data_IF_866211606503
#
_entry.id   IF_866211606503
#
_cell.length_a   1.000
_cell.length_b   1.000
_cell.length_c   1.000
_cell.angle_alpha   90.00
_cell.angle_beta   90.00
_cell.angle_gamma   90.00
#
_symmetry.space_group_name_H-M   'P 1'
#
loop_
_entity.id
_entity.type
_entity.pdbx_description
1 polymer ?
#
# COMPACT_ATOMS: atom_id res chain seq x y z
N UNK A 1 -22.25 9.75 18.44
CA UNK A 1 -21.66 8.98 17.38
C UNK A 1 -20.23 9.21 17.50
N UNK A 2 -19.39 8.61 17.88
CA UNK A 2 -18.07 8.99 17.69
C UNK A 2 -17.57 9.37 16.65
N UNK A 3 -17.17 10.43 16.37
CA UNK A 3 -16.37 10.80 14.65
C UNK A 3 -15.36 9.96 15.12
N UNK A 4 -15.32 9.39 14.29
CA UNK A 4 -13.99 8.31 12.95
C UNK A 4 -12.77 9.17 13.34
N UNK A 5 -11.51 8.45 14.02
CA UNK A 5 -10.22 8.82 14.10
C UNK A 5 -10.16 9.82 12.23
N UNK A 6 -9.30 11.08 12.55
CA UNK A 6 -9.49 11.42 11.19
C UNK A 6 -8.11 11.59 10.53
N UNK A 7 -7.09 10.73 10.95
CA UNK A 7 -5.71 10.22 10.08
C UNK A 7 -6.35 9.06 9.33
N UNK A 8 -6.90 7.87 10.11
CA UNK A 8 -7.50 6.60 9.78
C UNK A 8 -8.64 6.67 8.51
N UNK A 9 -9.09 7.86 8.72
CA UNK A 9 -10.39 8.31 8.06
C UNK A 9 -9.80 8.85 6.44
N UNK A 10 -8.43 9.73 6.53
CA UNK A 10 -7.97 10.39 5.50
C UNK A 10 -7.32 9.07 4.60
N UNK A 11 -6.66 8.28 5.66
CA UNK A 11 -5.51 7.46 4.88
C UNK A 11 -6.34 6.38 4.45
N UNK A 12 -7.56 5.94 4.64
CA UNK A 12 -8.65 5.30 3.63
C UNK A 12 -9.54 5.88 2.76
N UNK A 13 -10.04 6.71 2.35
CA UNK A 13 -10.37 8.10 1.71
C UNK A 13 -9.09 7.76 0.06
N UNK A 14 -7.79 8.43 0.22
CA UNK A 14 -6.33 8.20 -0.49
C UNK A 14 -6.61 7.11 -0.63
N UNK A 15 -6.26 5.93 -0.18
CA UNK A 15 -6.01 4.67 -0.39
C UNK A 15 -7.38 4.63 -1.47
N UNK A 16 -8.45 4.16 -1.10
CA UNK A 16 -9.75 3.33 -1.97
C UNK A 16 -9.72 4.72 -3.23
N UNK A 17 -9.58 5.88 -2.85
CA UNK A 17 -9.69 6.72 -4.37
C UNK A 17 -8.30 6.41 -5.37
N UNK A 18 -7.21 6.48 -4.78
CA UNK A 18 -6.26 5.91 -5.33
C UNK A 18 -6.16 4.79 -6.16
N UNK A 19 -6.56 3.37 -5.20
CA UNK A 19 -6.66 2.46 -6.15
C UNK A 19 -7.42 2.11 -6.49
N UNK A 20 -8.51 2.62 -6.60
CA UNK A 20 -10.04 2.49 -7.82
C UNK A 20 -9.54 2.95 -8.90
N UNK A 21 -8.39 4.05 -8.69
CA UNK A 21 -8.06 4.29 -9.94
C UNK A 21 -7.25 3.58 -10.79
N UNK A 22 -5.96 2.93 -9.70
CA UNK A 22 -4.93 2.34 -10.36
C UNK A 22 -5.35 0.89 -10.79
N UNK A 23 -6.69 0.43 -10.36
CA UNK A 23 -7.71 -0.90 -10.91
C UNK A 23 -8.01 -0.43 -12.43
N UNK A 24 -8.93 0.82 -12.41
CA UNK A 24 -9.18 1.43 -13.70
C UNK A 24 -8.27 1.01 -14.55
N UNK A 25 -6.92 1.61 -14.26
CA UNK A 25 -5.71 1.90 -14.90
C UNK A 25 -4.96 0.67 -15.22
N UNK A 26 -5.04 -0.24 -14.78
CA UNK A 26 -4.49 -1.43 -14.59
C UNK A 26 -4.84 -3.14 -14.40
N UNK A 27 -6.14 -2.86 -14.36
CA UNK A 27 -6.93 -4.42 -13.76
C UNK A 27 -6.23 -4.46 -12.43
N UNK A 28 -7.18 -5.32 -11.43
CA UNK A 28 -6.71 -6.60 -10.45
C UNK A 28 -6.12 -7.75 -11.07
N UNK A 29 -5.18 -7.90 -10.55
CA UNK A 29 -4.54 -8.67 -10.82
C UNK A 29 -5.10 -10.30 -10.94
N UNK A 30 -6.47 -10.72 -11.65
CA UNK A 30 -7.50 -11.83 -11.23
C UNK A 30 -6.93 -13.39 -12.15
N UNK A 31 -5.86 -12.92 -13.21
CA UNK A 31 -4.95 -13.54 -14.06
C UNK A 31 -4.32 -13.97 -13.33
N UNK A 32 -3.41 -13.97 -12.19
CA UNK A 32 -2.72 -14.72 -11.23
C UNK A 32 -3.36 -15.98 -10.62
N UNK A 33 -4.75 -15.96 -10.77
CA UNK A 33 -5.66 -17.22 -9.81
C UNK A 33 -6.11 -17.66 -11.57
N UNK A 34 -7.05 -17.03 -11.99
CA UNK A 34 -7.47 -17.87 -13.22
C UNK A 34 -6.87 -18.22 -13.91
N UNK A 35 -5.77 -18.05 -14.24
CA UNK A 35 -5.08 -18.85 -15.11
C UNK A 35 -3.91 -19.54 -14.98
N UNK A 36 -4.08 -20.17 -13.22
CA UNK A 36 -3.43 -20.67 -12.63
C UNK A 36 -4.28 -22.32 -12.97
N UNK A 37 -3.64 -22.91 -13.73
CA UNK A 37 -4.37 -24.77 -14.01
C UNK A 37 -4.11 -25.21 -12.36
N UNK A 38 -3.42 -25.59 -12.08
CA UNK A 38 -3.48 -26.14 -10.73
C UNK A 38 -4.05 -25.70 -9.63
N UNK A 39 -4.05 -24.40 -9.54
CA UNK A 39 -5.05 -23.79 -8.62
C UNK A 39 -6.54 -23.75 -9.19
N UNK A 40 -6.84 -23.36 -10.52
CA UNK A 40 -8.03 -23.06 -11.03
C UNK A 40 -8.64 -24.13 -11.43
N UNK A 41 -8.22 -25.11 -12.16
CA UNK A 41 -8.79 -26.13 -13.03
C UNK A 41 -10.29 -26.92 -11.86
N UNK A 42 -9.42 -27.60 -10.84
CA UNK A 42 -10.60 -28.26 -10.16
C UNK A 42 -11.57 -27.55 -9.61
N UNK A 43 -11.93 -26.46 -9.81
CA UNK A 43 -13.19 -25.35 -9.72
C UNK A 43 -13.74 -25.26 -11.00
N UNK A 44 -13.10 -25.24 -12.02
CA UNK A 44 -13.96 -25.63 -13.29
C UNK A 44 -14.07 -26.96 -14.01
N UNK A 45 -13.87 -28.01 -13.48
CA UNK A 45 -14.48 -29.34 -13.67
C UNK A 45 -15.19 -29.61 -12.71
N UNK A 46 -15.63 -28.83 -11.69
CA UNK A 46 -17.18 -29.17 -10.73
C UNK A 46 -17.93 -28.09 -11.43
N UNK A 47 -17.62 -27.58 -12.23
CA UNK A 47 -19.11 -26.33 -13.05
C UNK A 47 -18.92 -26.89 -14.59
N UNK A 48 -18.04 -28.37 -14.68
CA UNK A 48 -18.11 -28.88 -16.25
C UNK A 48 -17.46 -28.31 -17.15
N UNK A 49 -16.73 -26.92 -16.40
CA UNK A 49 -16.00 -26.53 -17.84
C UNK A 49 -14.34 -26.66 -18.10
N UNK A 50 -14.20 -27.25 -18.96
CA UNK A 50 -12.74 -27.38 -20.22
C UNK A 50 -11.57 -26.11 -19.82
N UNK A 51 -10.88 -26.54 -19.47
CA UNK A 51 -9.63 -25.61 -19.11
C UNK A 51 -9.00 -25.16 -20.30
N UNK A 52 -8.89 -25.39 -21.31
CA UNK A 52 -8.85 -25.37 -22.91
C UNK A 52 -9.62 -23.63 -23.44
N UNK A 53 -11.22 -24.41 -23.37
CA UNK A 53 -12.08 -23.21 -23.45
C UNK A 53 -11.73 -22.08 -22.21
N UNK A 54 -11.50 -22.26 -21.48
CA UNK A 54 -11.46 -21.31 -20.27
C UNK A 54 -10.95 -19.85 -20.47
N UNK A 55 -9.01 -20.89 -20.39
CA UNK A 55 -7.99 -19.88 -21.44
C UNK A 55 -8.26 -19.09 -22.21
N UNK A 56 -8.63 -20.01 -23.69
CA UNK A 56 -9.36 -19.24 -25.20
C UNK A 56 -10.07 -18.34 -25.14
N UNK A 57 -11.07 -18.17 -23.82
CA UNK A 57 -12.71 -17.82 -24.39
C UNK A 57 -12.56 -15.85 -24.19
N UNK A 58 -12.96 -15.52 -24.93
CA UNK A 58 -13.33 -13.95 -24.42
C UNK A 58 -13.93 -13.53 -23.78
N UNK A 59 -15.22 -14.41 -22.97
CA UNK A 59 -15.75 -14.17 -22.73
C UNK A 59 -15.49 -14.46 -20.74
N UNK A 60 -14.64 -14.85 -20.95
CA UNK A 60 -13.73 -14.72 -19.65
C UNK A 60 -12.87 -13.46 -19.32
N UNK A 61 -12.40 -12.94 -20.59
CA UNK A 61 -11.43 -11.70 -20.34
C UNK A 61 -12.51 -10.42 -20.21
N UNK A 62 -13.71 -10.54 -20.91
CA UNK A 62 -14.57 -9.69 -20.42
C UNK A 62 -15.43 -10.04 -18.97
N UNK A 63 -15.51 -10.99 -18.55
CA UNK A 63 -15.84 -10.91 -17.00
C UNK A 63 -14.94 -10.56 -16.07
N UNK A 64 -13.65 -10.90 -16.48
CA UNK A 64 -12.52 -10.24 -15.40
C UNK A 64 -12.51 -8.39 -15.48
N UNK A 65 -12.89 -7.73 -16.85
CA UNK A 65 -12.81 -6.65 -17.19
C UNK A 65 -14.45 -5.66 -15.95
N UNK A 66 -15.30 -6.48 -15.98
CA UNK A 66 -16.65 -6.29 -15.18
C UNK A 66 -16.19 -6.34 -14.06
N UNK A 67 -15.59 -7.48 -13.54
CA UNK A 67 -14.93 -7.54 -11.68
C UNK A 67 -14.18 -6.11 -11.98
N UNK A 68 -13.20 -5.93 -12.82
CA UNK A 68 -12.27 -4.68 -12.53
C UNK A 68 -13.44 -3.18 -12.30
N UNK A 69 -14.20 -2.88 -12.92
CA UNK A 69 -15.48 -2.00 -13.18
C UNK A 69 -16.45 -2.24 -11.42
N UNK A 70 -16.43 -2.88 -11.34
CA UNK A 70 -17.15 -3.23 -9.84
C UNK A 70 -16.45 -3.35 -8.67
N UNK A 71 -14.86 -3.40 -8.29
CA UNK A 71 -14.51 -3.41 -7.71
C UNK A 71 -13.94 -1.55 -7.88
N UNK A 72 -13.76 -1.34 -8.75
CA UNK A 72 -13.49 0.33 -8.68
C UNK A 72 -14.74 1.15 -8.42
N UNK A 73 -16.12 0.80 -8.31
CA UNK A 73 -17.18 1.29 -8.06
C UNK A 73 -17.34 1.12 -6.65
N UNK A 74 -16.56 -0.10 -5.92
CA UNK A 74 -17.11 -0.58 -4.57
C UNK A 74 -16.15 0.31 -3.67
N UNK A 75 -14.85 0.52 -4.70
CA UNK A 75 -13.60 1.17 -3.65
C UNK A 75 -14.42 3.14 -3.44
N UNK A 76 -14.38 3.33 -4.68
CA UNK A 76 -15.43 4.95 -5.02
C UNK A 76 -16.45 5.00 -4.16
N UNK A 77 -17.33 4.20 -3.82
CA UNK A 77 -18.26 4.24 -2.98
C UNK A 77 -17.95 4.69 -1.36
N UNK A 78 -17.00 3.48 -1.12
CA UNK A 78 -16.11 3.52 0.37
C UNK A 78 -16.08 4.50 0.43
N UNK A 79 -14.82 5.21 -0.09
CA UNK A 79 -14.27 6.35 0.03
C UNK A 79 -15.39 7.36 0.25
N UNK A 80 -16.32 7.65 -0.64
CA UNK A 80 -17.51 8.83 -0.31
C UNK A 80 -18.24 8.37 1.11
N UNK A 81 -18.56 7.27 1.11
CA UNK A 81 -19.16 6.41 2.49
C UNK A 81 -18.40 7.23 3.51
N UNK A 82 -17.10 7.84 3.69
CA UNK A 82 -16.49 8.13 4.29
C UNK A 82 -15.85 9.47 4.55
N UNK A 83 -15.81 10.00 3.38
CA UNK A 83 -16.33 11.56 2.61
C UNK A 83 -17.43 12.25 3.66
N UNK A 84 -18.19 11.16 3.56
CA UNK A 84 -20.09 11.85 3.61
C UNK A 84 -20.19 10.98 5.28
N UNK A 85 -19.07 11.13 6.11
CA UNK A 85 -19.38 9.91 7.42
C UNK A 85 -20.48 10.61 8.55
N UNK A 86 -21.05 12.03 8.77
CA UNK A 86 -21.96 12.20 9.37
C UNK A 86 -23.33 11.75 8.85
N UNK A 87 -23.08 11.69 7.59
CA UNK A 87 -24.84 11.12 7.25
C UNK A 87 -24.89 9.78 6.43
N UNK A 88 -23.56 8.85 6.36
CA UNK A 88 -23.55 7.97 6.54
C UNK A 88 -24.00 6.59 7.57
N UNK A 89 -24.78 5.90 7.48
CA UNK A 89 -25.05 4.97 8.75
C UNK A 89 -24.06 4.39 9.00
N UNK A 90 -23.99 3.95 10.12
CA UNK A 90 -22.60 3.34 10.56
C UNK A 90 -22.23 1.81 10.14
N UNK A 91 -23.63 0.72 9.54
CA UNK A 91 -23.77 -0.55 8.91
C UNK A 91 -23.50 -0.42 7.82
N UNK A 92 -23.75 0.33 6.73
CA UNK A 92 -23.10 0.88 5.49
C UNK A 92 -21.79 0.98 5.62
N UNK A 93 -21.27 1.78 6.39
CA UNK A 93 -19.86 2.26 6.74
C UNK A 93 -18.91 1.30 6.81
N UNK A 94 -19.22 0.05 7.44
CA UNK A 94 -18.48 -0.93 8.36
C UNK A 94 -18.77 -2.22 7.44
N UNK A 95 -19.68 -2.13 6.16
CA UNK A 95 -19.76 -2.82 4.84
C UNK A 95 -19.03 -2.41 4.20
N UNK A 96 -18.82 -1.14 3.61
CA UNK A 96 -17.68 -0.79 2.77
C UNK A 96 -16.09 -0.95 3.67
N UNK A 97 -15.81 -0.86 4.59
CA UNK A 97 -14.99 -0.98 5.08
C UNK A 97 -14.13 -2.46 5.24
N UNK A 98 -14.63 -3.16 5.31
CA UNK A 98 -14.72 -4.64 5.33
C UNK A 98 -14.52 -5.20 4.05
N UNK A 99 -15.55 -5.01 3.30
CA UNK A 99 -15.53 -4.91 1.57
C UNK A 99 -13.80 -4.62 0.84
N UNK A 100 -13.89 -3.63 1.33
CA UNK A 100 -12.78 -2.89 0.94
C UNK A 100 -11.36 -3.12 1.07
N UNK A 101 -11.12 -3.66 2.70
CA UNK A 101 -9.81 -4.07 3.23
C UNK A 101 -10.28 -5.54 2.63
N UNK A 102 -11.00 -6.21 2.40
CA UNK A 102 -10.82 -7.67 1.57
C UNK A 102 -10.74 -7.58 0.70
N UNK A 103 -10.81 -6.75 -0.03
CA UNK A 103 -10.32 -6.56 -2.22
C UNK A 103 -9.10 -6.15 -1.44
N UNK A 104 -8.26 -5.41 -1.16
CA UNK A 104 -7.22 -4.83 -1.19
C UNK A 104 -5.90 -6.40 -0.21
N UNK A 105 -7.04 -6.81 0.46
CA UNK A 105 -6.04 -8.19 0.78
C UNK A 105 -6.36 -9.49 -0.17
N UNK A 106 -6.83 -9.44 -1.19
CA UNK A 106 -7.18 -10.22 -1.95
C UNK A 106 -5.95 -9.75 -3.29
N UNK A 107 -5.97 -8.34 -3.40
CA UNK A 107 -4.95 -7.74 -4.00
C UNK A 107 -3.77 -8.11 -3.60
N UNK A 108 -3.47 -8.18 -2.47
CA UNK A 108 -2.17 -8.34 -2.21
C UNK A 108 -1.64 -9.85 -2.20
N UNK A 109 -2.88 -10.55 -2.07
CA UNK A 109 -2.32 -12.13 -2.36
C UNK A 109 -1.91 -12.20 -3.87
N UNK A 110 -3.03 -11.90 -4.60
CA UNK A 110 -3.02 -12.27 -6.12
C UNK A 110 -1.76 -11.58 -6.53
N UNK A 111 -1.11 -10.65 -6.05
CA UNK A 111 -0.16 -10.02 -6.62
C UNK A 111 1.39 -10.39 -6.14
N UNK A 112 0.95 -10.85 -4.53
CA UNK A 112 2.03 -11.76 -4.04
C UNK A 112 2.36 -13.34 -4.39
N UNK A 113 1.17 -13.83 -5.44
CA UNK A 113 1.40 -14.82 -6.18
C UNK A 113 1.87 -14.53 -7.37
N UNK A 114 1.72 -13.64 -7.85
CA UNK A 114 2.64 -12.82 -9.54
C UNK A 114 3.84 -12.49 -8.92
N UNK A 115 4.55 -12.30 -7.79
CA UNK A 115 5.79 -11.87 -7.39
C UNK A 115 6.37 -13.17 -6.87
N UNK A 116 6.05 -14.28 -7.07
CA UNK A 116 6.49 -15.87 -6.70
C UNK A 116 6.59 -15.92 -5.30
N UNK A 117 5.36 -15.07 -4.35
CA UNK A 117 5.40 -15.47 -2.73
C UNK A 117 6.62 -14.78 -1.65
N UNK A 118 7.14 -13.81 -2.39
CA UNK A 118 7.99 -13.40 -1.57
C UNK A 118 7.26 -12.26 -0.74
N UNK A 119 7.86 -12.61 0.15
CA UNK A 119 7.71 -12.34 1.77
C UNK A 119 7.82 -10.88 1.86
N UNK A 120 8.85 -10.08 1.40
CA UNK A 120 8.70 -8.58 1.43
C UNK A 120 8.12 -7.63 0.72
N UNK A 121 7.28 -8.68 -0.67
CA UNK A 121 6.23 -7.40 -1.43
C UNK A 121 5.21 -7.57 -0.23
N UNK A 122 4.48 -9.09 0.33
CA UNK A 122 4.04 -8.74 1.07
C UNK A 122 3.89 -8.19 1.69
N UNK A 123 4.15 -8.00 3.70
CA UNK A 123 5.07 -6.96 4.21
C UNK A 123 5.09 -5.28 3.99
N UNK A 124 5.54 -5.31 3.04
CA UNK A 124 5.64 -3.73 2.48
C UNK A 124 3.95 -3.26 2.03
N UNK A 125 3.34 -4.07 1.79
CA UNK A 125 1.78 -3.59 1.81
C UNK A 125 1.08 -3.73 3.01
N UNK A 126 1.31 -4.08 3.74
CA UNK A 126 0.71 -4.09 5.37
C UNK A 126 -0.44 -3.05 5.76
N UNK A 127 0.74 -1.63 5.64
CA UNK A 127 -0.31 -0.56 5.98
C UNK A 127 -1.29 -0.12 5.51
N UNK A 128 -1.54 -0.58 3.86
CA UNK A 128 -2.19 -0.43 2.70
C UNK A 128 -4.10 -1.61 3.40
N UNK A 129 -3.24 -2.60 3.36
CA UNK A 129 -4.25 -3.17 3.86
C UNK A 129 -4.91 -3.29 4.95
N UNK A 130 -4.06 -3.05 5.95
CA UNK A 130 -4.75 -3.12 7.53
C UNK A 130 -5.04 -1.66 7.74
N UNK A 131 -5.37 -0.40 6.62
CA UNK A 131 -6.04 0.68 7.26
C UNK A 131 -7.47 0.84 6.99
N UNK A 132 -7.68 -0.26 6.52
CA UNK A 132 -9.56 -0.34 6.05
C UNK A 132 -10.33 -1.13 7.92
N UNK A 133 -9.34 -2.18 7.74
CA UNK A 133 -9.70 -2.86 8.94
C UNK A 133 -9.58 -2.16 10.55
N UNK A 134 -8.39 -1.39 10.49
CA UNK A 134 -7.74 -0.68 11.67
C UNK A 134 -8.92 0.46 11.81
N UNK A 135 -9.75 1.30 10.71
CA UNK A 135 -10.70 1.72 11.25
C UNK A 135 -12.27 0.86 11.47
N UNK A 136 -12.09 0.10 11.24
CA UNK A 136 -13.45 -0.81 11.52
C UNK A 136 -12.70 -1.26 12.73
N UNK A 137 -11.72 -1.40 13.43
CA UNK A 137 -11.57 -1.73 14.48
C UNK A 137 -11.46 -0.88 15.80
N UNK A 138 -11.11 0.33 15.21
CA UNK A 138 -11.53 1.56 15.92
C UNK A 138 -13.13 1.11 16.21
N UNK A 139 -14.35 1.55 15.59
CA UNK A 139 -15.59 1.66 15.49
C UNK A 139 -16.77 0.14 16.26
N UNK A 140 -15.18 -0.64 16.91
CA UNK A 140 -15.95 -1.69 17.26
C UNK A 140 -15.04 -1.66 19.23
N UNK A 141 -14.20 -1.20 19.41
CA UNK A 141 -12.96 -0.75 20.79
C UNK A 141 -13.30 0.34 21.31
N UNK A 142 -13.32 -0.24 22.88
CA UNK A 142 -13.26 1.21 23.56
C UNK A 142 -12.12 0.74 24.46
N UNK A 143 -10.63 0.16 24.24
CA UNK A 143 -9.67 0.64 24.75
C UNK A 143 -8.10 0.81 23.97
N UNK A 144 -7.90 2.32 24.07
CA UNK A 144 -6.46 2.34 23.19
C UNK A 144 -5.45 2.16 23.37
N UNK A 145 -5.20 0.76 24.08
CA UNK A 145 -4.03 0.49 23.83
C UNK A 145 -3.65 -0.58 22.99
N UNK A 146 -4.82 -1.20 23.09
CA UNK A 146 -4.65 -2.65 21.46
C UNK A 146 -4.50 -1.92 20.13
N UNK A 147 -4.86 -0.56 19.80
CA UNK A 147 -4.73 0.63 18.22
C UNK A 147 -3.28 0.54 18.44
N UNK A 148 -2.83 0.95 19.25
CA UNK A 148 -1.32 1.48 19.55
C UNK A 148 0.02 0.23 18.87
N UNK A 149 -0.77 -0.79 19.35
CA UNK A 149 0.22 -2.24 19.16
C UNK A 149 -0.18 -2.67 17.61
N UNK A 150 -1.24 -2.75 17.29
CA UNK A 150 -1.56 -2.70 16.21
C UNK A 150 -1.07 -1.65 14.94
N UNK A 151 -0.81 -0.75 15.18
CA UNK A 151 0.08 0.22 14.63
C UNK A 151 1.10 0.17 14.68
N UNK A 152 1.95 -0.15 15.57
CA UNK A 152 3.11 -0.84 15.91
C UNK A 152 3.64 -1.62 14.90
N UNK A 153 2.97 -2.99 15.03
CA UNK A 153 3.09 -4.27 14.16
C UNK A 153 3.24 -3.51 12.28
N UNK A 154 1.83 -2.99 12.33
CA UNK A 154 1.42 -2.44 10.65
C UNK A 154 2.67 -1.61 9.87
N UNK A 155 3.20 -0.65 10.58
CA UNK A 155 4.20 0.26 10.31
C UNK A 155 5.47 -0.48 10.10
N UNK A 156 6.06 -1.91 11.21
CA UNK A 156 6.97 -2.13 11.19
C UNK A 156 7.35 -3.04 10.42
N UNK A 157 6.36 -3.67 9.87
CA UNK A 157 5.69 -5.05 8.89
C UNK A 157 6.36 -4.43 7.42
N UNK A 158 5.60 -2.71 6.66
CA UNK A 158 5.39 -1.99 6.21
C UNK A 158 7.41 -1.88 5.47
N UNK A 159 8.08 -1.00 7.22
CA UNK A 159 9.35 -0.74 7.01
C UNK A 159 10.20 -1.76 6.71
N UNK A 160 9.96 -2.72 7.78
CA UNK A 160 10.72 -4.17 7.15
C UNK A 160 10.73 -4.84 6.10
N UNK A 161 9.24 -4.33 4.85
CA UNK A 161 9.17 -4.65 3.51
C UNK A 161 10.25 -4.18 2.77
N UNK A 162 10.02 -2.70 2.81
CA UNK A 162 10.50 -1.44 2.45
C UNK A 162 12.60 -1.79 2.23
N UNK A 163 12.51 -1.85 3.80
CA UNK A 163 14.11 -2.34 4.07
C UNK A 163 14.68 -3.49 3.12
N UNK A 164 13.72 -4.67 3.31
CA UNK A 164 14.31 -5.99 2.52
C UNK A 164 14.38 -5.49 0.70
N UNK A 165 13.66 -4.54 0.13
CA UNK A 165 13.90 -3.76 -0.97
C UNK A 165 14.53 -3.43 -1.17
N UNK A 166 15.52 -2.27 -0.69
CA UNK A 166 16.27 -1.35 -0.60
C UNK A 166 17.75 -2.15 -0.47
N UNK A 167 17.71 -3.04 0.46
CA UNK A 167 18.56 -3.71 1.14
C UNK A 167 19.74 -5.11 -0.45
N UNK A 168 18.71 -4.71 -1.05
CA UNK A 168 18.43 -6.07 -2.63
C UNK A 168 18.50 -7.44 -1.68
N UNK A 169 17.90 -7.96 -0.88
CA UNK A 169 17.01 -9.32 -0.51
C UNK A 169 16.58 -9.68 -1.38
N UNK A 170 15.64 -8.76 -1.96
CA UNK A 170 15.09 -9.17 -3.15
C UNK A 170 15.25 -7.85 -4.58
N UNK A 171 15.04 -8.51 -5.58
CA UNK A 171 15.57 -7.50 -6.71
C UNK A 171 14.63 -5.79 -6.18
N UNK A 172 15.93 -5.00 -6.57
CA UNK A 172 15.29 -3.52 -5.86
C UNK A 172 14.68 -3.41 -7.29
N UNK A 173 12.98 -3.01 -6.95
CA UNK A 173 12.29 -2.15 -8.03
C UNK A 173 13.52 -1.14 -9.61
N UNK A 174 12.62 -1.17 -10.21
CA UNK A 174 14.04 -0.72 -11.31
C UNK A 174 13.42 1.01 -11.14
N UNK A 175 12.57 1.75 -10.77
CA UNK A 175 11.92 2.38 -11.07
C UNK A 175 11.93 3.02 -9.29
N UNK A 176 12.37 2.32 -7.90
CA UNK A 176 13.38 2.72 -6.98
C UNK A 176 14.62 3.33 -7.06
N UNK A 177 15.05 2.80 -8.04
CA UNK A 177 16.67 3.08 -8.67
C UNK A 177 16.52 4.52 -9.18
N UNK A 178 16.06 3.99 -9.90
CA UNK A 178 15.23 5.72 -11.51
C UNK A 178 14.95 6.97 -10.41
N UNK A 179 13.95 6.80 -9.10
CA UNK A 179 13.74 7.59 -8.67
C UNK A 179 14.71 8.33 -7.40
N UNK A 180 15.58 7.36 -7.11
CA UNK A 180 16.31 7.72 -6.06
C UNK A 180 17.77 8.02 -7.04
N UNK A 181 17.73 8.25 -8.21
CA UNK A 181 19.17 9.06 -8.77
C UNK A 181 19.01 10.19 -9.27
N UNK A 182 17.33 10.11 -9.99
CA UNK A 182 16.75 11.78 -10.16
C UNK A 182 16.73 12.26 -8.72
N UNK A 183 16.59 12.04 -7.56
CA UNK A 183 16.44 13.00 -6.13
C UNK A 183 17.87 13.61 -5.71
N UNK A 184 19.06 12.23 -6.16
CA UNK A 184 19.98 12.44 -5.96
C UNK A 184 20.78 13.41 -6.81
N UNK A 185 20.62 13.51 -8.15
CA UNK A 185 20.89 14.96 -8.96
C UNK A 185 19.89 15.65 -8.66
N UNK A 186 19.14 15.71 -8.59
CA UNK A 186 18.54 17.15 -8.38
C UNK A 186 19.50 17.69 -6.91
N UNK A 187 19.98 17.25 -6.09
CA UNK A 187 20.25 17.43 -5.05
C UNK A 187 21.61 17.94 -5.27
N UNK A 188 22.22 17.82 -6.51
CA UNK A 188 23.58 18.09 -7.05
C UNK A 188 24.58 17.04 -6.34
N UNK A 189 24.31 16.13 -5.66
CA UNK A 189 24.55 15.11 -5.25
C UNK A 189 25.62 14.18 -6.13
N UNK A 190 24.74 13.61 -7.23
CA UNK A 190 25.02 13.04 -8.57
C UNK A 190 26.34 13.23 -8.97
N UNK A 191 26.67 14.38 -8.74
CA UNK A 191 28.42 14.97 -10.08
C UNK A 191 29.78 13.75 -8.94
N UNK A 192 29.10 13.10 -8.41
CA UNK A 192 30.21 11.85 -7.40
C UNK A 192 31.41 10.86 -8.85
N UNK A 193 32.33 10.86 -8.42
CA UNK A 193 33.10 9.75 -9.22
C UNK A 193 32.82 8.64 -9.62
N UNK A 194 31.99 8.24 -8.84
CA UNK A 194 31.27 6.75 -9.39
C UNK A 194 29.48 6.82 -9.95
N UNK A 195 29.45 6.52 -10.69
CA UNK A 195 28.23 7.00 -11.43
C UNK A 195 26.97 6.26 -10.79
N UNK A 196 25.90 7.69 -11.36
CA UNK A 196 24.89 7.97 -10.75
C UNK A 196 24.10 6.45 -9.99
N UNK A 197 23.52 5.81 -11.01
CA UNK A 197 23.33 4.28 -10.49
C UNK A 197 23.79 3.37 -9.48
N UNK A 198 25.13 3.73 -9.17
CA UNK A 198 26.18 3.39 -7.84
C UNK A 198 25.59 3.89 -6.51
N UNK A 199 25.55 5.22 -6.88
CA UNK A 199 25.26 6.28 -5.67
C UNK A 199 23.76 5.82 -5.27
N UNK A 200 22.78 5.70 -6.15
CA UNK A 200 21.26 5.67 -5.72
C UNK A 200 21.09 4.14 -5.28
N UNK A 201 22.01 3.25 -5.36
CA UNK A 201 21.89 1.71 -4.96
C UNK A 201 22.98 1.80 -3.80
N UNK A 202 23.46 2.95 -3.28
CA UNK A 202 24.56 2.88 -1.83
C UNK A 202 23.16 3.15 -1.31
N UNK A 203 23.04 4.44 -1.39
CA UNK A 203 21.84 5.75 -0.83
C UNK A 203 20.33 4.43 -0.34
N UNK A 204 20.08 3.73 -1.26
CA UNK A 204 18.88 2.77 -1.03
C UNK A 204 19.04 1.46 0.08
N UNK A 205 20.58 0.93 -0.12
CA UNK A 205 21.23 0.33 1.14
C UNK A 205 21.20 0.89 2.38
N UNK A 206 21.68 2.11 2.14
CA UNK A 206 21.92 2.95 3.55
C UNK A 206 19.98 2.85 4.40
N UNK A 207 19.53 3.88 3.30
CA UNK A 207 18.17 3.95 3.96
C UNK A 207 17.39 2.63 4.16
N UNK A 208 17.99 1.17 3.57
CA UNK A 208 17.13 -0.13 3.70
C UNK A 208 17.61 -0.56 5.07
N UNK A 209 18.65 -0.25 5.65
CA UNK A 209 19.21 -0.50 6.92
C UNK A 209 18.47 0.37 8.09
N UNK A 210 18.27 2.08 7.53
CA UNK A 210 17.72 2.45 8.40
C UNK A 210 16.53 2.22 8.81
N UNK A 211 15.21 1.85 7.47
CA UNK A 211 14.23 1.03 7.82
C UNK A 211 14.19 -0.26 8.78
N UNK A 212 15.09 -1.00 8.60
CA UNK A 212 14.97 -2.45 9.33
C UNK A 212 15.34 -1.55 10.84
N UNK A 213 16.40 -1.02 10.87
CA UNK A 213 16.38 -0.57 12.32
C UNK A 213 15.50 0.49 13.44
N UNK A 214 14.73 1.26 12.61
CA UNK A 214 13.41 1.79 12.93
C UNK A 214 12.28 1.09 12.85
N UNK A 215 12.04 0.20 12.44
CA UNK A 215 10.85 -0.76 12.19
C UNK A 215 11.38 -1.81 14.01
N UNK A 216 13.09 -1.96 14.14
CA UNK A 216 12.85 -2.61 15.14
C UNK A 216 12.84 -2.24 16.46
N UNK A 217 12.87 -0.97 16.29
CA UNK A 217 12.89 -0.22 17.75
C UNK A 217 11.77 0.33 17.54
N UNK A 218 10.79 0.38 16.73
CA UNK A 218 9.29 0.41 16.62
C UNK A 218 8.78 -0.53 17.59
N UNK A 219 9.43 -1.85 17.62
CA UNK A 219 8.65 -2.75 18.25
C UNK A 219 8.98 -2.87 19.99
N UNK A 220 10.04 -2.14 20.17
CA UNK A 220 10.84 -2.22 21.29
C UNK A 220 9.62 -1.64 22.61
N UNK A 221 9.71 -2.10 23.89
CA UNK A 221 9.12 -1.79 24.73
C UNK A 221 9.71 -0.42 25.33
N UNK A 222 8.76 0.89 25.33
CA UNK A 222 9.19 2.43 25.83
C UNK A 222 9.05 3.32 24.75
N UNK A 223 8.62 4.48 25.26
CA UNK A 223 8.23 5.80 24.45
C UNK A 223 9.10 5.89 24.15
N UNK A 224 10.32 5.94 24.42
CA UNK A 224 11.65 6.54 24.02
C UNK A 224 11.96 6.41 22.85
N UNK A 225 12.00 4.97 22.31
CA UNK A 225 12.09 3.79 21.36
C UNK A 225 11.01 3.98 20.12
N UNK A 226 10.40 4.26 20.65
CA UNK A 226 9.13 4.59 19.63
C UNK A 226 9.24 5.89 19.01
N UNK A 227 9.67 7.26 19.82
CA UNK A 227 9.68 8.50 19.51
C UNK A 227 10.81 7.90 18.46
N UNK A 228 11.97 7.83 18.58
CA UNK A 228 13.37 7.43 17.99
C UNK A 228 13.16 6.96 16.72
N UNK A 229 12.46 6.00 16.45
CA UNK A 229 11.79 5.16 15.57
C UNK A 229 10.87 5.97 14.61
N UNK A 230 10.13 6.52 14.58
CA UNK A 230 9.70 7.38 14.53
C UNK A 230 9.65 8.82 13.84
N UNK A 231 10.74 9.62 14.47
CA UNK A 231 11.37 10.53 13.62
C UNK A 231 12.54 10.14 12.65
N UNK A 232 12.82 8.88 12.43
CA UNK A 232 13.02 8.60 11.09
C UNK A 232 11.81 8.21 10.24
N UNK A 233 10.78 7.24 10.59
CA UNK A 233 9.60 6.81 9.70
C UNK A 233 8.78 7.77 9.03
N UNK A 234 8.96 8.65 9.83
CA UNK A 234 7.97 10.32 9.46
C UNK A 234 8.40 10.63 8.06
N UNK A 235 9.44 11.64 8.16
CA UNK A 235 10.05 12.17 7.49
C UNK A 235 10.61 10.95 6.22
N UNK A 236 11.12 9.98 6.41
CA UNK A 236 10.85 8.92 5.44
C UNK A 236 9.63 8.43 4.71
N UNK A 237 8.56 8.33 5.24
CA UNK A 237 7.62 7.98 4.88
C UNK A 237 6.73 9.21 4.04
N UNK A 238 7.27 10.20 4.50
CA UNK A 238 6.77 11.78 3.56
C UNK A 238 7.48 11.88 2.10
N UNK A 239 9.07 11.70 2.25
CA UNK A 239 10.05 11.78 1.06
C UNK A 239 9.09 10.57 0.04
N UNK A 240 9.71 9.22 0.72
CA UNK A 240 9.21 8.28 -0.64
C UNK A 240 7.84 8.31 -1.17
N UNK A 241 6.78 9.13 -0.27
CA UNK A 241 5.17 9.63 -0.83
C UNK A 241 5.09 10.70 -2.12
N UNK A 242 5.54 11.62 -1.50
CA UNK A 242 5.87 12.44 -2.36
C UNK A 242 6.96 12.07 -3.66
N UNK A 243 7.99 11.50 -3.50
CA UNK A 243 8.74 11.11 -4.76
C UNK A 243 8.23 10.59 -5.99
N UNK A 244 7.13 10.28 -5.43
CA UNK A 244 5.93 9.84 -6.30
C UNK A 244 5.60 10.86 -7.35
N UNK A 245 5.28 12.22 -6.71
CA UNK A 245 4.78 13.21 -7.43
C UNK A 245 5.69 13.87 -8.00
N UNK A 246 7.02 13.63 -7.45
CA UNK A 246 8.32 14.58 -7.84
C UNK A 246 9.01 13.36 -9.30
N UNK A 247 9.23 12.20 -8.98
CA UNK A 247 9.84 11.61 -10.15
C UNK A 247 8.53 11.35 -11.23
N UNK A 248 7.35 11.33 -10.80
CA UNK A 248 6.32 11.46 -11.89
C UNK A 248 6.09 12.30 -12.72
N UNK A 249 6.22 13.35 -12.73
CA UNK A 249 5.96 15.07 -13.12
C UNK A 249 7.36 15.28 -13.73
N UNK A 250 8.06 14.66 -13.69
CA UNK A 250 9.81 15.17 -14.51
C UNK A 250 9.84 14.08 -16.01
N UNK A 251 9.46 13.02 -15.69
CA UNK A 251 9.39 12.13 -17.06
C UNK A 251 8.07 11.49 -17.75
N UNK A 252 6.95 12.30 -17.29
CA UNK A 252 5.78 11.95 -17.80
C UNK A 252 5.19 12.95 -18.36
N UNK A 253 4.20 12.60 -19.57
CA UNK A 253 3.25 13.72 -20.12
C UNK A 253 2.28 13.90 -18.86
N UNK A 254 2.19 15.21 -18.96
CA UNK A 254 1.17 15.47 -18.52
C UNK A 254 -0.44 14.73 -17.96
N UNK A 255 -0.27 13.59 -18.96
CA UNK A 255 -1.79 12.57 -18.50
C UNK A 255 -0.79 11.35 -18.11
N UNK A 256 0.33 11.16 -18.47
CA UNK A 256 0.86 10.30 -17.08
C UNK A 256 0.66 10.77 -15.93
N UNK A 257 1.39 11.90 -15.11
CA UNK A 257 1.49 12.38 -14.33
C UNK A 257 -0.13 12.17 -13.08
N UNK A 258 -0.84 12.58 -13.98
CA UNK A 258 -2.54 12.25 -13.06
C UNK A 258 -2.75 10.70 -13.58
N UNK A 259 -2.71 10.65 -14.27
CA UNK A 259 -3.36 8.91 -14.52
C UNK A 259 -2.35 7.75 -13.69
N UNK A 260 -1.10 7.95 -13.15
CA UNK A 260 -0.70 7.19 -12.23
C UNK A 260 0.28 7.73 -11.57
N UNK A 261 0.92 8.78 -11.36
CA UNK A 261 1.60 9.17 -10.45
C UNK A 261 0.80 9.61 -9.15
N UNK A 262 -0.45 10.51 -9.27
CA UNK A 262 -1.12 10.92 -8.20
C UNK A 262 -1.60 9.96 -7.81
N UNK A 263 -2.52 8.82 -8.38
CA UNK A 263 -3.24 7.58 -7.82
C UNK A 263 -1.83 7.05 -7.04
N UNK A 264 -0.78 6.53 -7.25
CA UNK A 264 0.43 6.11 -6.45
C UNK A 264 0.83 6.74 -5.35
N UNK A 265 0.35 8.20 -5.13
CA UNK A 265 1.09 9.07 -4.38
C UNK A 265 -0.22 8.75 -3.31
N UNK A 266 -1.43 8.54 -3.64
CA UNK A 266 -2.86 8.76 -2.70
C UNK A 266 -2.99 7.30 -1.98
N UNK A 267 -2.42 5.85 -2.80
CA UNK A 267 -2.30 4.46 -2.42
C UNK A 267 -1.18 4.71 -1.11
N UNK A 268 -0.40 5.18 -0.87
CA UNK A 268 0.98 5.59 -0.27
C UNK A 268 0.93 6.68 0.75
N UNK A 269 -0.30 7.32 0.96
CA UNK A 269 -0.98 8.11 2.13
C UNK A 269 -0.85 7.49 3.84
N UNK A 270 -1.46 6.32 3.54
CA UNK A 270 -1.64 5.59 4.50
C UNK A 270 -0.36 5.32 5.47
N UNK A 271 1.39 4.98 4.66
CA UNK A 271 2.35 5.37 5.47
C UNK A 271 3.24 6.27 5.99
N UNK A 272 2.09 7.40 5.82
CA UNK A 272 2.46 8.45 6.23
C UNK A 272 1.21 9.18 7.66
N UNK A 273 0.30 8.77 7.70
CA UNK A 273 -0.53 9.17 8.30
C UNK A 273 -0.79 8.21 9.69
N UNK A 274 -0.66 6.84 9.28
CA UNK A 274 -0.73 6.29 10.68
C UNK A 274 0.56 6.10 11.56
N UNK A 275 2.10 6.76 11.00
CA UNK A 275 3.10 6.78 11.79
C UNK A 275 2.74 8.21 12.64
N UNK A 276 1.75 8.90 11.77
CA UNK A 276 1.60 10.24 12.70
C UNK A 276 0.43 9.88 13.41
N UNK A 277 -0.65 8.96 13.15
CA UNK A 277 -1.31 8.99 14.71
C UNK A 277 -0.66 8.08 15.52
N UNK A 278 0.10 7.26 15.33
CA UNK A 278 1.09 7.00 16.30
C UNK A 278 1.94 7.55 17.47
N UNK A 279 2.66 8.66 16.44
CA UNK A 279 3.17 9.76 17.26
C UNK A 279 2.60 10.73 17.88
N UNK A 280 1.43 10.68 17.67
CA UNK A 280 -0.29 11.69 18.58
C UNK A 280 -0.34 10.50 19.66
N UNK A 281 -0.50 9.44 19.58
CA UNK A 281 -0.88 8.19 20.61
C UNK A 281 0.07 8.36 21.68
N UNK A 282 1.59 8.12 21.44
CA UNK A 282 2.70 8.52 22.17
C UNK A 282 2.98 9.65 22.94
N UNK A 283 2.70 10.18 22.57
CA UNK A 283 3.28 11.67 23.06
C UNK A 283 1.82 12.35 24.19
N UNK A 284 0.28 11.96 23.74
CA UNK A 284 -0.79 12.22 24.86
C UNK A 284 -0.56 11.46 26.15
N UNK A 285 0.37 10.56 26.17
CA UNK A 285 0.88 9.83 27.17
C UNK A 285 1.69 10.05 27.71
#
# INVERSE_FOLDING_TARGET
>A
MVKPNPYLRWSNICLLAGFGWLVYRRGMPWRNLVWDEGAFQPLLELIGVDWGWWVSSPAVEVGLLRLDWLVIIICWLGGLALLLVQRTPKQIRNFFLATTGSILLLNLLLNTKGNFWRVGYFIEHAAQVATPFLLLYLATLTRRSSLTWWLKIVIALTFIGHGLFALGVHPVPPHFVLMTTEGLSFMGISKVAMGEVTAAKLFLFTVGIMDLLAALLLLLPGKKWMKAALCWIIPWAILTTLARLWSGGQFSSGISFWSYWVPEFLVRVPHVLLPVLLWKLVAKK
#
